data_IF_844189405429
#
_entry.id   IF_844189405429
#
_cell.length_a   1.000
_cell.length_b   1.000
_cell.length_c   1.000
_cell.angle_alpha   90.00
_cell.angle_beta   90.00
_cell.angle_gamma   90.00
#
_symmetry.space_group_name_H-M   'P 1'
#
loop_
_entity.id
_entity.type
_entity.pdbx_description
1 polymer ?
#
# COMPACT_ATOMS: atom_id res chain seq x y z
N UNK A 1 9.00 2.39 36.19
CA UNK A 1 8.64 2.86 35.04
C UNK A 1 7.32 2.42 33.96
N UNK A 2 6.68 3.20 33.79
CA UNK A 2 5.07 3.05 33.21
C UNK A 2 5.60 2.55 31.50
N UNK A 3 4.43 1.77 31.20
CA UNK A 3 4.51 0.84 30.00
C UNK A 3 3.79 2.40 28.71
N UNK A 4 4.63 2.71 28.34
CA UNK A 4 4.62 3.62 27.17
C UNK A 4 4.64 3.01 25.48
N UNK A 5 3.56 3.91 24.41
CA UNK A 5 3.34 3.07 23.73
C UNK A 5 3.26 4.01 22.27
N UNK A 6 4.32 4.36 21.10
CA UNK A 6 4.44 5.04 20.24
C UNK A 6 3.84 4.41 18.78
N UNK A 7 3.41 4.84 17.25
CA UNK A 7 3.30 4.82 16.76
C UNK A 7 4.52 5.63 15.46
N UNK A 8 5.27 5.56 14.89
CA UNK A 8 6.65 6.25 14.48
C UNK A 8 6.06 6.49 12.62
N UNK A 9 6.04 7.34 12.10
CA UNK A 9 5.77 7.43 11.05
C UNK A 9 6.49 7.70 9.84
N UNK A 10 6.72 7.69 8.36
CA UNK A 10 7.60 7.78 7.95
C UNK A 10 8.20 9.10 7.68
N UNK A 11 7.73 9.96 8.16
CA UNK A 11 8.50 11.48 8.43
C UNK A 11 9.31 11.67 9.86
N UNK A 12 9.24 10.39 10.38
CA UNK A 12 9.75 10.42 11.71
C UNK A 12 8.90 10.88 12.93
N UNK A 13 7.94 11.04 12.66
CA UNK A 13 7.19 12.05 14.02
C UNK A 13 6.54 10.13 14.71
N UNK A 14 6.40 10.53 16.13
CA UNK A 14 6.05 10.17 16.79
C UNK A 14 4.59 10.14 17.71
N UNK A 15 3.96 9.71 17.50
CA UNK A 15 2.20 9.39 18.32
C UNK A 15 2.27 8.57 19.40
N UNK A 16 2.44 9.51 20.47
CA UNK A 16 1.95 8.59 21.75
C UNK A 16 0.67 7.85 21.64
N UNK A 17 0.38 6.68 21.91
CA UNK A 17 -0.65 5.92 22.05
C UNK A 17 -1.11 5.31 23.40
N UNK A 18 -2.18 5.83 24.11
CA UNK A 18 -2.65 5.38 25.37
C UNK A 18 -3.93 3.76 25.39
N UNK A 19 -3.64 3.49 26.36
CA UNK A 19 -4.55 2.16 26.23
C UNK A 19 -4.06 0.66 25.62
N UNK A 20 -3.19 0.83 25.15
CA UNK A 20 -2.49 -0.55 24.77
C UNK A 20 -1.54 -1.31 26.18
N UNK A 21 -1.95 -2.68 25.80
CA UNK A 21 -1.03 -3.30 27.13
C UNK A 21 -0.79 -5.13 26.22
N UNK A 22 0.62 -4.83 26.27
CA UNK A 22 1.06 -6.06 25.63
C UNK A 22 2.05 -7.01 26.73
N UNK A 23 1.40 -7.64 26.82
CA UNK A 23 1.76 -8.51 28.53
C UNK A 23 3.10 -9.48 27.51
N UNK A 24 4.40 -9.78 28.89
CA UNK A 24 5.46 -10.80 28.32
C UNK A 24 5.03 -11.80 28.65
N UNK A 25 5.32 -13.01 27.31
CA UNK A 25 5.46 -14.64 27.46
C UNK A 25 5.56 -15.23 29.15
N UNK A 26 4.74 -16.04 29.15
CA UNK A 26 4.87 -16.81 30.54
C UNK A 26 4.42 -16.10 31.88
N UNK A 27 3.55 -15.10 31.95
CA UNK A 27 2.92 -14.31 32.80
C UNK A 27 1.25 -14.36 32.61
N UNK A 28 1.28 -14.93 34.34
CA UNK A 28 -0.13 -15.39 34.07
C UNK A 28 -1.25 -14.55 34.65
N UNK A 29 -0.25 -13.23 35.13
CA UNK A 29 -1.15 -12.10 35.79
C UNK A 29 -1.31 -10.68 34.63
N UNK A 30 -0.88 -11.54 33.56
CA UNK A 30 -1.10 -10.33 32.27
C UNK A 30 -0.46 -8.85 32.83
N UNK A 31 0.54 -8.72 33.65
CA UNK A 31 0.38 -7.26 34.38
C UNK A 31 2.05 -6.38 33.98
N UNK A 32 3.09 -7.65 33.54
CA UNK A 32 4.18 -7.19 33.26
C UNK A 32 4.35 -7.06 31.47
N UNK A 33 5.06 -5.97 31.04
CA UNK A 33 5.17 -5.32 29.95
C UNK A 33 6.65 -5.04 29.00
N UNK A 34 6.62 -5.25 27.53
CA UNK A 34 8.05 -5.33 27.40
C UNK A 34 8.26 -3.64 26.75
N UNK A 35 9.69 -3.90 26.80
CA UNK A 35 10.52 -2.74 26.78
C UNK A 35 11.35 -2.66 25.74
N UNK A 36 11.82 -1.90 25.13
CA UNK A 36 12.78 -1.69 23.55
C UNK A 36 12.34 -2.83 22.58
N UNK A 37 10.78 -2.49 22.62
CA UNK A 37 10.79 -3.68 21.59
C UNK A 37 10.37 -2.55 20.13
N UNK A 38 10.62 -3.09 18.56
CA UNK A 38 10.16 -2.26 17.68
C UNK A 38 9.89 -3.26 16.09
N UNK A 39 8.38 -3.32 16.07
CA UNK A 39 8.15 -3.83 14.75
C UNK A 39 7.24 -3.20 14.32
N UNK A 40 6.90 -3.46 13.27
CA UNK A 40 6.71 -2.76 11.90
C UNK A 40 5.45 -3.69 11.41
N UNK A 41 4.33 -2.45 10.55
CA UNK A 41 3.31 -2.98 10.60
C UNK A 41 2.45 -1.58 9.64
N UNK A 42 1.34 -1.44 9.45
CA UNK A 42 0.57 -0.86 8.72
C UNK A 42 -0.93 -0.57 9.61
N UNK A 43 -1.07 -0.09 9.91
CA UNK A 43 -2.66 0.97 10.56
C UNK A 43 -3.51 0.68 9.75
N UNK A 44 -4.39 -0.04 9.24
CA UNK A 44 -5.87 -0.14 8.85
C UNK A 44 -6.94 0.41 9.46
N UNK A 45 -8.33 0.70 8.49
CA UNK A 45 -9.45 0.83 9.21
C UNK A 45 -10.24 -0.63 8.14
N UNK A 46 -10.55 -1.41 9.42
CA UNK A 46 -11.66 -2.26 8.67
C UNK A 46 -12.68 -1.91 8.72
N UNK A 47 -13.65 -2.45 7.79
CA UNK A 47 -14.84 -2.50 7.45
C UNK A 47 -15.53 -3.43 7.97
N UNK A 48 -16.34 -3.66 9.04
CA UNK A 48 -16.36 -4.61 9.88
C UNK A 48 -18.21 -4.90 9.36
N UNK A 49 -19.34 -5.84 10.20
CA UNK A 49 -20.80 -5.60 10.43
C UNK A 49 -20.77 -4.93 11.38
N UNK A 50 -20.22 -4.55 12.40
CA UNK A 50 -19.73 -3.86 13.78
C UNK A 50 -19.84 -2.68 13.83
N UNK A 51 -19.51 -2.45 12.29
CA UNK A 51 -18.54 -0.70 12.43
C UNK A 51 -17.32 -0.69 12.27
N UNK A 52 -16.95 0.18 11.66
CA UNK A 52 -15.09 0.58 11.05
C UNK A 52 -14.42 0.43 12.49
N UNK A 53 -13.21 -0.14 12.34
CA UNK A 53 -12.12 -0.52 13.70
C UNK A 53 -11.28 -0.56 12.78
N UNK A 54 -10.36 -0.02 13.73
CA UNK A 54 -8.63 0.43 13.40
C UNK A 54 -7.97 -1.07 13.78
N UNK A 55 -6.99 -1.53 12.93
CA UNK A 55 -6.28 -2.60 13.28
C UNK A 55 -5.00 -2.45 12.52
N UNK A 56 -3.71 -2.84 13.80
CA UNK A 56 -2.66 -2.90 13.62
C UNK A 56 -2.15 -4.32 12.59
N UNK A 57 -1.79 -4.28 11.05
CA UNK A 57 -1.09 -5.68 10.98
C UNK A 57 0.21 -5.18 10.98
N UNK A 58 0.65 -6.18 11.93
CA UNK A 58 2.19 -6.07 12.13
C UNK A 58 2.50 -7.54 10.73
N UNK A 59 3.88 -7.29 10.09
CA UNK A 59 4.29 -7.77 9.33
C UNK A 59 5.67 -7.63 8.98
N UNK A 60 6.82 -7.29 10.23
CA UNK A 60 7.96 -7.23 10.64
C UNK A 60 8.26 -6.90 11.78
N UNK A 61 9.25 -7.63 12.94
CA UNK A 61 10.18 -7.40 13.98
C UNK A 61 11.24 -7.00 14.07
N UNK A 62 11.66 -5.97 14.58
CA UNK A 62 13.10 -5.28 14.26
C UNK A 62 13.95 -5.63 15.87
N UNK A 63 13.38 -5.74 16.77
CA UNK A 63 13.69 -5.66 18.62
C UNK A 63 12.99 -6.66 19.05
N UNK A 64 13.28 -7.20 20.06
CA UNK A 64 12.01 -7.34 21.11
C UNK A 64 12.86 -7.91 22.44
N UNK A 65 12.50 -6.79 23.37
CA UNK A 65 12.99 -6.60 24.66
C UNK A 65 14.53 -6.64 24.67
N UNK A 66 15.33 -5.10 23.98
CA UNK A 66 16.60 -4.82 23.86
C UNK A 66 17.29 -6.54 22.99
N UNK A 67 17.03 -7.37 22.21
CA UNK A 67 17.28 -8.40 21.28
C UNK A 67 16.93 -7.55 20.29
N UNK A 68 18.68 -7.70 19.18
CA UNK A 68 17.97 -6.86 17.67
C UNK A 68 17.53 -8.11 17.00
N UNK A 69 16.47 -7.98 16.32
CA UNK A 69 16.66 -8.94 15.22
C UNK A 69 16.50 -8.90 13.72
N UNK A 70 17.08 -8.17 13.71
CA UNK A 70 17.39 -7.13 12.18
C UNK A 70 18.24 -8.57 10.83
N UNK A 71 19.08 -8.69 11.88
CA UNK A 71 20.33 -10.19 11.06
C UNK A 71 19.78 -11.19 11.24
N UNK A 72 18.35 -11.69 11.55
CA UNK A 72 17.62 -12.95 11.21
C UNK A 72 17.02 -12.60 10.04
N UNK A 73 16.48 -13.85 9.49
CA UNK A 73 15.39 -13.93 8.48
C UNK A 73 14.18 -13.63 9.15
N UNK A 74 13.27 -13.37 7.73
CA UNK A 74 11.83 -12.72 8.22
C UNK A 74 10.67 -13.96 9.07
N UNK A 75 11.47 -15.38 8.79
CA UNK A 75 10.33 -15.88 9.35
C UNK A 75 10.99 -16.27 10.97
N UNK A 76 12.77 -16.31 11.02
CA UNK A 76 12.53 -16.16 12.18
C UNK A 76 12.00 -14.73 13.46
N UNK A 77 12.54 -13.55 12.34
CA UNK A 77 11.67 -12.20 12.80
C UNK A 77 9.97 -12.39 13.58
N UNK A 78 8.95 -12.60 12.38
CA UNK A 78 7.68 -13.05 12.58
C UNK A 78 7.67 -14.00 13.52
N UNK A 79 8.50 -14.86 13.68
CA UNK A 79 8.22 -16.10 14.60
C UNK A 79 8.75 -15.47 15.95
N UNK A 80 9.91 -14.53 16.33
CA UNK A 80 9.99 -13.54 17.50
C UNK A 80 8.32 -13.05 17.96
N UNK A 81 8.11 -12.03 17.06
CA UNK A 81 6.96 -11.27 17.10
C UNK A 81 5.35 -12.36 17.82
N UNK A 82 5.48 -13.39 17.16
CA UNK A 82 4.39 -14.43 17.33
C UNK A 82 4.13 -14.87 18.46
N UNK A 83 5.46 -15.41 18.75
CA UNK A 83 5.50 -16.28 20.54
C UNK A 83 5.28 -15.20 21.52
N UNK A 84 6.21 -14.32 21.48
CA UNK A 84 6.73 -13.12 22.13
C UNK A 84 6.01 -12.07 22.39
N UNK A 85 4.75 -11.36 21.56
CA UNK A 85 3.66 -10.51 21.69
C UNK A 85 2.75 -10.50 21.62
N UNK A 86 2.79 -11.21 20.17
CA UNK A 86 1.18 -12.05 19.68
C UNK A 86 0.25 -12.84 20.70
N UNK A 87 0.72 -13.83 20.88
CA UNK A 87 0.56 -15.10 21.58
C UNK A 87 0.00 -14.44 23.23
N UNK A 88 0.96 -14.06 24.13
CA UNK A 88 0.27 -13.11 25.12
C UNK A 88 -0.84 -12.20 25.03
N UNK A 89 -0.12 -11.35 23.96
CA UNK A 89 -1.49 -10.49 23.68
C UNK A 89 -3.15 -11.09 23.15
N UNK A 90 -2.94 -12.37 22.62
CA UNK A 90 -4.22 -12.74 21.38
C UNK A 90 -4.71 -13.52 22.91
N UNK A 91 -3.92 -14.09 24.08
CA UNK A 91 -4.37 -14.61 25.20
C UNK A 91 -5.09 -13.93 26.70
N UNK A 92 -4.84 -12.87 26.26
CA UNK A 92 -5.26 -11.71 27.95
C UNK A 92 -6.47 -11.25 26.42
N UNK A 93 -6.43 -11.40 25.80
CA UNK A 93 -7.80 -10.66 24.55
C UNK A 93 -9.23 -11.93 24.53
N UNK A 94 -8.64 -13.23 24.89
CA UNK A 94 -9.54 -14.66 24.80
C UNK A 94 -9.53 -14.59 26.43
N UNK A 95 -9.00 -14.05 27.39
CA UNK A 95 -9.18 -14.38 29.14
C UNK A 95 -10.20 -13.44 29.20
N UNK A 96 -10.25 -11.66 28.92
CA UNK A 96 -10.91 -10.60 28.77
C UNK A 96 -11.44 -10.17 27.52
N UNK A 97 -12.32 -10.59 26.95
CA UNK A 97 -12.58 -10.31 25.45
C UNK A 97 -13.19 -8.69 25.94
N UNK A 98 -13.53 -8.30 27.19
CA UNK A 98 -14.63 -6.70 27.66
C UNK A 98 -13.66 -5.51 27.28
N UNK A 99 -12.19 -6.02 27.67
CA UNK A 99 -10.72 -5.48 26.92
C UNK A 99 -10.84 -4.65 25.54
N UNK A 100 -11.47 -5.15 24.18
CA UNK A 100 -11.30 -5.25 23.61
C UNK A 100 -11.89 -4.06 22.74
N UNK A 101 -13.20 -3.26 23.20
CA UNK A 101 -13.68 -1.83 22.99
C UNK A 101 -13.17 -1.00 23.19
N UNK A 102 -12.49 -1.00 24.29
CA UNK A 102 -11.61 -0.01 25.18
C UNK A 102 -9.96 0.19 24.46
N UNK A 103 -9.50 -0.87 23.38
CA UNK A 103 -8.33 -0.50 22.77
C UNK A 103 -8.52 0.28 21.79
N UNK A 104 -7.26 1.26 21.35
CA UNK A 104 -7.64 2.13 20.43
C UNK A 104 -7.49 1.08 19.04
N UNK A 105 -7.11 0.06 18.95
CA UNK A 105 -6.75 -0.68 17.69
C UNK A 105 -6.51 -2.77 18.04
N UNK A 106 -6.83 -2.92 17.32
CA UNK A 106 -6.67 -4.00 17.53
C UNK A 106 -5.31 -4.28 16.64
N UNK A 107 -4.16 -5.39 17.42
CA UNK A 107 -2.94 -6.22 16.71
C UNK A 107 -3.29 -7.67 16.35
N UNK A 108 -2.86 -7.58 15.15
CA UNK A 108 -3.29 -8.80 14.10
C UNK A 108 -1.62 -9.25 13.40
N UNK A 109 -2.00 -10.43 13.36
CA UNK A 109 -0.02 -10.58 12.22
C UNK A 109 -0.82 -10.55 10.82
N UNK A 110 -0.51 -10.06 10.08
CA UNK A 110 -0.27 -10.19 8.84
C UNK A 110 -0.22 -11.19 7.93
N UNK A 111 -1.08 -12.09 7.76
CA UNK A 111 -1.02 -13.58 7.14
C UNK A 111 0.06 -13.66 5.71
N UNK A 112 1.06 -14.14 6.09
CA UNK A 112 2.25 -13.42 5.29
C UNK A 112 2.04 -15.42 4.26
N UNK A 113 1.82 -15.25 2.91
CA UNK A 113 1.56 -16.26 1.92
C UNK A 113 2.82 -16.63 1.20
N UNK A 114 3.05 -18.15 0.68
CA UNK A 114 4.45 -18.19 -0.37
C UNK A 114 4.29 -17.55 -1.59
N UNK A 115 5.13 -17.46 -2.24
CA UNK A 115 5.05 -16.62 -3.46
C UNK A 115 4.32 -17.21 -4.80
N UNK A 116 3.88 -18.35 -4.59
CA UNK A 116 3.87 -18.96 -5.54
C UNK A 116 2.01 -19.36 -4.88
N UNK A 117 1.04 -18.92 -3.95
CA UNK A 117 0.16 -18.80 -3.44
C UNK A 117 -1.32 -17.52 -3.95
N UNK A 118 -0.16 -17.24 -5.39
CA UNK A 118 -0.75 -15.85 -6.57
C UNK A 118 -2.35 -16.47 -6.59
N UNK A 119 -2.65 -17.17 -7.22
CA UNK A 119 -4.18 -17.86 -7.68
C UNK A 119 -4.91 -17.44 -6.85
N UNK A 120 -4.45 -17.63 -5.31
CA UNK A 120 -5.33 -18.12 -4.40
C UNK A 120 -5.29 -16.69 -3.86
N UNK A 121 -4.47 -15.68 -3.50
CA UNK A 121 -4.22 -14.13 -3.12
C UNK A 121 -5.53 -13.12 -3.86
N UNK A 122 -5.07 -13.42 -5.59
CA UNK A 122 -6.34 -12.91 -6.20
C UNK A 122 -7.56 -13.45 -6.03
N UNK A 123 -8.12 -14.38 -6.00
CA UNK A 123 -9.09 -15.10 -5.97
C UNK A 123 -9.80 -15.26 -4.84
N UNK A 124 -9.40 -15.29 -3.55
CA UNK A 124 -9.91 -15.24 -2.38
C UNK A 124 -9.18 -14.63 -1.06
N UNK A 125 -8.43 -14.24 -1.32
CA UNK A 125 -7.83 -13.20 -0.25
C UNK A 125 -7.76 -11.98 -0.51
N UNK A 126 -7.25 -11.15 -1.25
CA UNK A 126 -7.58 -10.01 -1.60
C UNK A 126 -9.60 -9.54 -1.68
N UNK A 127 -10.11 -9.87 -2.03
CA UNK A 127 -11.52 -9.46 -2.24
C UNK A 127 -12.63 -9.78 -1.09
N UNK A 128 -11.59 -10.71 -0.26
CA UNK A 128 -12.00 -10.94 1.11
C UNK A 128 -11.68 -10.04 2.14
N UNK A 129 -11.06 -8.95 1.90
CA UNK A 129 -10.53 -8.02 3.14
C UNK A 129 -10.87 -7.21 3.51
N UNK A 130 -11.20 -7.14 4.49
CA UNK A 130 -12.53 -5.82 5.36
C UNK A 130 -11.63 -4.31 5.21
N UNK A 131 -10.58 -4.49 4.39
CA UNK A 131 -9.85 -3.20 4.54
C UNK A 131 -9.23 -2.79 2.90
N UNK A 132 -9.00 -1.35 2.00
CA UNK A 132 -8.56 -1.35 0.81
C UNK A 132 -7.43 -1.94 0.83
N UNK A 133 -7.18 -2.70 -0.75
CA UNK A 133 -5.71 -3.19 -1.07
C UNK A 133 -5.27 -2.64 -2.20
N UNK A 134 -4.35 -2.14 -2.38
CA UNK A 134 -3.66 -1.50 -3.68
C UNK A 134 -2.43 -2.66 -4.42
N UNK A 135 -2.68 -3.65 -4.48
CA UNK A 135 -1.54 -4.48 -4.34
C UNK A 135 -0.99 -5.77 -3.83
N UNK A 136 0.20 -5.98 -4.07
CA UNK A 136 0.80 -7.02 -3.33
C UNK A 136 2.55 -6.73 -2.72
N UNK A 137 2.48 -7.15 -1.92
CA UNK A 137 4.56 -7.03 -1.34
C UNK A 137 4.82 -8.40 -1.10
N UNK A 138 5.79 -8.81 -2.13
CA UNK A 138 6.92 -9.46 -1.83
C UNK A 138 8.40 -9.67 -1.21
N UNK A 139 7.79 -9.89 0.15
CA UNK A 139 9.38 -9.55 1.21
C UNK A 139 10.23 -10.80 1.35
N UNK A 140 11.61 -10.64 0.60
CA UNK A 140 12.51 -11.69 0.30
C UNK A 140 12.75 -12.61 1.84
N UNK A 141 12.33 -13.93 2.26
CA UNK A 141 12.10 -14.31 3.50
C UNK A 141 13.70 -14.22 3.79
N UNK A 142 14.51 -14.88 3.33
CA UNK A 142 15.82 -15.38 3.32
C UNK A 142 16.87 -13.75 3.82
N UNK A 143 16.54 -12.57 3.42
CA UNK A 143 16.86 -11.36 3.77
C UNK A 143 17.24 -11.22 5.42
N UNK A 144 18.26 -10.18 5.75
CA UNK A 144 18.09 -9.27 6.55
C UNK A 144 17.75 -8.08 6.64
N UNK A 145 17.07 -7.43 7.90
CA UNK A 145 15.87 -6.59 7.37
C UNK A 145 17.21 -5.18 7.10
N UNK A 146 16.79 -4.33 6.25
CA UNK A 146 17.04 -3.40 5.61
C UNK A 146 16.88 -1.86 5.94
N UNK A 147 17.28 -1.03 6.48
CA UNK A 147 17.36 0.36 7.04
C UNK A 147 17.58 1.39 5.15
N UNK A 148 15.94 2.08 5.43
CA UNK A 148 16.16 2.58 3.72
C UNK A 148 15.50 1.80 2.80
N UNK A 149 15.89 2.15 1.63
CA UNK A 149 15.53 1.41 0.39
C UNK A 149 16.08 0.14 0.20
N UNK A 150 14.84 -1.25 0.46
CA UNK A 150 15.67 -2.50 0.51
C UNK A 150 15.20 -3.13 -1.14
N UNK A 151 16.06 -3.66 -2.12
CA UNK A 151 15.87 -4.22 -3.15
C UNK A 151 15.38 -5.72 -3.03
N UNK A 152 14.62 -5.97 -1.81
CA UNK A 152 14.50 -7.40 -1.25
C UNK A 152 13.35 -6.94 -1.07
N UNK A 153 12.57 -5.88 -1.14
CA UNK A 153 11.19 -5.53 -0.67
C UNK A 153 10.39 -5.27 -1.98
N UNK A 154 9.91 -5.97 -2.96
CA UNK A 154 8.81 -5.68 -4.09
C UNK A 154 7.63 -5.23 -4.10
N UNK A 155 7.06 -4.21 -4.36
CA UNK A 155 5.91 -3.52 -4.39
C UNK A 155 5.46 -4.07 -5.95
N UNK A 156 4.15 -4.38 -6.01
CA UNK A 156 3.38 -4.71 -7.25
C UNK A 156 2.18 -4.08 -7.22
N UNK A 157 1.75 -3.18 -8.19
CA UNK A 157 0.40 -2.72 -7.75
C UNK A 157 -0.29 -3.23 -9.39
N UNK A 158 -1.98 -3.61 -9.41
CA UNK A 158 -2.73 -3.25 -10.68
C UNK A 158 -2.25 -2.45 -11.18
N UNK A 159 -2.54 -2.66 -12.54
CA UNK A 159 -2.22 -1.29 -13.61
C UNK A 159 -2.92 -0.14 -13.65
N UNK A 160 -4.62 -0.41 -13.06
CA UNK A 160 -5.25 0.64 -12.45
C UNK A 160 -4.97 1.54 -11.82
N UNK A 161 -3.98 1.37 -10.78
CA UNK A 161 -3.65 1.60 -9.45
C UNK A 161 -2.38 2.34 -9.50
N UNK A 162 -1.75 2.25 -10.30
CA UNK A 162 -0.63 2.85 -11.05
C UNK A 162 -1.37 4.78 -11.68
N UNK A 163 -1.16 5.86 -11.00
CA UNK A 163 -1.78 6.84 -10.87
C UNK A 163 -0.75 7.92 -10.46
N UNK A 164 -0.75 9.32 -11.59
CA UNK A 164 0.11 10.32 -11.63
C UNK A 164 -1.01 11.37 -11.34
N UNK A 165 -0.69 12.33 -10.33
CA UNK A 165 -1.31 13.75 -10.31
C UNK A 165 -0.52 14.78 -11.19
N UNK A 166 -1.61 15.54 -11.74
CA UNK A 166 -1.80 15.98 -12.82
C UNK A 166 -2.42 17.90 -12.63
N UNK A 167 -1.68 18.49 -13.20
CA UNK A 167 -2.66 20.01 -12.86
C UNK A 167 -3.57 19.90 -14.54
N UNK A 168 -4.78 20.12 -14.13
CA UNK A 168 -5.80 19.65 -15.07
C UNK A 168 -5.86 21.55 -15.95
N UNK A 169 -6.12 21.59 -16.95
CA UNK A 169 -6.70 22.95 -17.43
C UNK A 169 -7.39 22.69 -18.48
N UNK A 170 -8.67 23.34 -18.69
CA UNK A 170 -9.82 22.82 -19.60
C UNK A 170 -9.56 24.02 -20.53
N UNK A 171 -9.76 23.21 -21.80
CA UNK A 171 -9.94 24.47 -23.07
C UNK A 171 -11.01 23.83 -23.93
N UNK A 172 -12.06 24.86 -23.66
CA UNK A 172 -13.41 24.85 -24.04
C UNK A 172 -13.47 25.42 -25.95
N UNK A 173 -14.51 24.92 -26.73
CA UNK A 173 -15.07 24.91 -27.77
C UNK A 173 -15.48 26.08 -28.27
N UNK A 174 -14.71 27.31 -29.07
CA UNK A 174 -15.28 28.41 -29.59
C UNK A 174 -16.48 28.19 -30.39
N UNK A 175 -17.32 28.87 -30.28
CA UNK A 175 -18.76 28.72 -31.80
C UNK A 175 -18.98 30.37 -31.96
N UNK A 176 -18.88 30.35 -33.10
CA UNK A 176 -18.78 31.57 -33.97
C UNK A 176 -20.17 31.78 -34.38
N UNK A 177 -20.70 32.63 -34.38
CA UNK A 177 -22.47 32.93 -34.10
C UNK A 177 -22.61 33.23 -35.57
N UNK A 178 -23.16 32.37 -36.48
CA UNK A 178 -23.78 32.60 -37.45
C UNK A 178 -25.01 33.10 -38.06
N UNK A 179 -25.46 34.35 -37.13
CA UNK A 179 -26.30 35.22 -36.59
C UNK A 179 -26.18 36.75 -37.47
N UNK A 180 -24.99 36.72 -38.68
CA UNK A 180 -24.79 37.58 -39.43
C UNK A 180 -23.67 38.82 -38.28
N UNK A 181 -23.73 38.86 -37.06
CA UNK A 181 -22.87 39.79 -36.12
C UNK A 181 -21.49 39.55 -35.98
N UNK A 182 -21.15 38.61 -36.26
CA UNK A 182 -19.49 38.05 -36.10
C UNK A 182 -18.78 37.57 -34.80
N UNK A 183 -19.97 37.73 -33.70
CA UNK A 183 -19.34 37.33 -32.39
C UNK A 183 -19.31 35.93 -32.21
N UNK A 184 -18.64 35.67 -31.33
CA UNK A 184 -18.40 34.10 -30.72
C UNK A 184 -18.26 34.12 -29.77
N UNK A 185 -18.70 32.74 -28.83
CA UNK A 185 -18.80 32.57 -27.23
C UNK A 185 -18.26 30.96 -27.33
N UNK A 186 -18.16 30.83 -26.21
CA UNK A 186 -17.48 29.43 -25.70
C UNK A 186 -18.05 28.74 -24.89
N UNK A 187 -18.51 27.44 -25.82
CA UNK A 187 -19.30 26.53 -25.86
C UNK A 187 -18.83 25.56 -24.41
N UNK A 188 -19.51 25.60 -23.38
CA UNK A 188 -18.91 25.05 -21.88
C UNK A 188 -20.03 23.70 -21.92
N UNK A 189 -21.16 23.88 -22.51
CA UNK A 189 -21.53 22.31 -22.54
C UNK A 189 -20.85 20.80 -23.34
N UNK A 190 -20.25 21.49 -24.30
CA UNK A 190 -19.15 20.95 -24.69
C UNK A 190 -18.50 20.19 -24.19
N UNK A 191 -17.55 18.72 -24.53
CA UNK A 191 -16.66 18.20 -23.70
C UNK A 191 -15.38 18.84 -24.07
N UNK A 192 -14.44 19.70 -22.89
CA UNK A 192 -13.64 20.07 -23.53
C UNK A 192 -12.33 19.50 -23.90
N UNK A 193 -11.18 20.10 -24.32
CA UNK A 193 -9.80 19.31 -24.53
C UNK A 193 -9.28 19.52 -22.85
N UNK A 194 -9.28 18.49 -22.42
CA UNK A 194 -8.77 18.24 -21.03
C UNK A 194 -7.25 18.19 -20.99
N UNK A 195 -6.46 19.14 -20.84
CA UNK A 195 -5.13 19.42 -20.53
C UNK A 195 -4.03 19.34 -19.25
N UNK A 196 -3.49 18.52 -19.36
CA UNK A 196 -2.22 18.01 -18.40
C UNK A 196 -1.38 18.62 -17.92
N UNK A 197 -1.03 18.74 -17.12
CA UNK A 197 0.31 19.43 -16.57
C UNK A 197 1.15 19.32 -15.32
N UNK A 198 2.35 18.57 -15.60
CA UNK A 198 3.00 18.61 -14.88
C UNK A 198 4.09 19.14 -13.58
N UNK A 199 4.54 19.39 -13.15
CA UNK A 199 5.33 20.00 -12.13
C UNK A 199 6.92 20.08 -12.93
N UNK A 200 7.70 21.19 -12.71
CA UNK A 200 9.15 20.83 -13.25
C UNK A 200 10.15 21.46 -12.16
N UNK A 201 9.84 21.87 -11.33
CA UNK A 201 10.48 22.74 -9.92
C UNK A 201 10.38 24.29 -10.01
N UNK A 202 11.87 24.81 -10.52
CA UNK A 202 11.67 26.14 -10.35
C UNK A 202 11.51 26.75 -12.08
N UNK A 203 10.75 25.80 -12.73
CA UNK A 203 10.59 26.18 -14.25
C UNK A 203 9.13 26.37 -14.64
N UNK A 204 8.41 25.94 -13.10
CA UNK A 204 7.10 26.12 -13.29
C UNK A 204 6.18 24.45 -13.78
N UNK A 205 4.81 25.06 -14.66
CA UNK A 205 4.46 23.87 -15.37
C UNK A 205 4.99 23.29 -16.64
N UNK A 206 4.67 22.59 -16.80
CA UNK A 206 5.09 21.52 -18.33
C UNK A 206 3.78 20.87 -18.87
N UNK A 207 3.20 21.27 -19.78
CA UNK A 207 2.06 20.44 -20.35
C UNK A 207 3.28 19.04 -21.03
N UNK A 208 2.03 17.89 -20.18
CA UNK A 208 2.57 16.91 -20.60
C UNK A 208 1.45 15.97 -21.69
N UNK A 209 0.33 16.51 -21.47
CA UNK A 209 -0.93 15.48 -22.77
C UNK A 209 -1.81 15.66 -22.41
N UNK A 210 -2.76 15.17 -23.13
CA UNK A 210 -4.51 15.06 -23.10
C UNK A 210 -5.17 14.14 -22.00
N UNK A 211 -6.39 14.23 -20.91
CA UNK A 211 -6.59 13.71 -20.82
C UNK A 211 -8.09 12.91 -21.33
N UNK A 212 -8.34 11.80 -21.53
CA UNK A 212 -9.87 11.55 -22.48
C UNK A 212 -10.79 11.52 -21.29
N UNK A 213 -11.78 12.13 -21.81
CA UNK A 213 -12.86 12.31 -21.22
C UNK A 213 -14.28 12.18 -22.13
N UNK A 214 -14.75 11.20 -21.32
CA UNK A 214 -16.43 10.86 -22.22
C UNK A 214 -17.64 11.71 -21.86
N UNK A 215 -18.29 12.17 -22.74
CA UNK A 215 -19.42 12.87 -22.28
C UNK A 215 -20.41 12.34 -21.47
N UNK A 216 -20.37 11.39 -20.52
CA UNK A 216 -21.28 11.02 -19.70
C UNK A 216 -20.00 11.22 -17.95
N UNK A 217 -18.83 10.97 -18.51
CA UNK A 217 -17.63 11.68 -17.04
C UNK A 217 -18.03 12.93 -17.05
N UNK A 218 -17.84 14.28 -18.24
CA UNK A 218 -18.33 15.23 -18.34
C UNK A 218 -19.64 15.76 -17.84
N UNK A 219 -20.87 15.23 -17.92
CA UNK A 219 -21.53 15.37 -17.62
C UNK A 219 -22.01 14.87 -16.02
N UNK A 220 -21.34 14.14 -15.43
CA UNK A 220 -20.66 14.08 -13.82
C UNK A 220 -20.06 14.98 -13.28
N UNK A 221 -19.08 15.39 -13.96
CA UNK A 221 -17.96 16.83 -13.48
C UNK A 221 -18.83 18.28 -13.42
N UNK A 222 -19.19 18.23 -14.32
CA UNK A 222 -20.41 19.68 -13.98
C UNK A 222 -21.68 19.56 -13.03
N UNK A 223 -21.99 18.34 -13.11
CA UNK A 223 -22.99 17.64 -11.64
C UNK A 223 -22.86 18.36 -10.53
N UNK A 224 -21.01 18.23 -9.64
CA UNK A 224 -20.91 18.88 -9.05
C UNK A 224 -20.70 20.06 -8.62
N UNK A 225 -20.94 21.14 -9.73
CA UNK A 225 -21.57 22.57 -9.07
C UNK A 225 -20.36 23.16 -8.25
N UNK A 226 -19.20 23.11 -8.57
CA UNK A 226 -17.77 23.31 -8.32
C UNK A 226 -16.80 23.54 -9.59
N UNK A 227 -15.81 24.69 -9.24
CA UNK A 227 -15.17 25.12 -10.33
C UNK A 227 -14.20 23.96 -10.30
N UNK A 228 -13.63 23.79 -12.03
CA UNK A 228 -13.11 22.24 -12.33
C UNK A 228 -11.73 22.44 -12.71
N UNK A 229 -11.44 23.40 -13.24
CA UNK A 229 -10.02 24.01 -13.71
C UNK A 229 -9.27 24.82 -13.09
N UNK A 230 -8.06 24.37 -13.16
CA UNK A 230 -6.50 24.92 -12.80
C UNK A 230 -6.59 24.18 -11.28
N UNK A 231 -7.07 22.22 -11.27
CA UNK A 231 -7.01 21.87 -10.13
C UNK A 231 -6.14 20.48 -10.52
N UNK A 232 -5.70 20.14 -9.37
CA UNK A 232 -4.60 18.91 -9.21
C UNK A 232 -6.04 17.95 -9.46
N UNK A 233 -5.80 16.40 -10.25
CA UNK A 233 -6.20 15.44 -10.77
C UNK A 233 -5.57 14.39 -10.20
N UNK A 234 -5.61 13.35 -9.88
CA UNK A 234 -5.29 11.80 -9.91
C UNK A 234 -5.82 10.97 -11.23
N UNK A 235 -5.17 11.11 -12.31
CA UNK A 235 -5.32 9.96 -13.58
C UNK A 235 -4.26 8.99 -13.41
N UNK A 236 -5.16 7.68 -13.73
CA UNK A 236 -4.34 6.22 -14.38
C UNK A 236 -4.24 6.09 -16.07
N UNK A 237 -4.02 5.20 -16.62
CA UNK A 237 -3.52 4.90 -17.65
C UNK A 237 -4.78 3.71 -18.03
N UNK A 238 -5.58 4.12 -19.25
CA UNK A 238 -6.19 3.01 -19.41
C UNK A 238 -5.63 2.08 -20.69
N UNK A 239 -6.62 0.90 -20.95
CA UNK A 239 -5.88 -0.14 -21.31
C UNK A 239 -4.97 -0.03 -23.20
N UNK A 240 -5.73 1.28 -23.48
CA UNK A 240 -5.70 1.86 -24.85
C UNK A 240 -4.25 2.87 -24.63
N UNK A 241 -3.71 3.63 -23.60
CA UNK A 241 -3.08 4.16 -23.07
C UNK A 241 -3.51 5.20 -22.92
N UNK A 242 -4.29 5.73 -22.54
CA UNK A 242 -5.40 6.98 -22.21
C UNK A 242 -5.23 7.58 -20.94
N UNK A 243 -4.97 9.17 -20.67
CA UNK A 243 -5.31 9.04 -19.25
C UNK A 243 -6.80 9.24 -19.16
N UNK A 244 -7.02 8.86 -17.98
CA UNK A 244 -8.51 8.96 -17.53
C UNK A 244 -8.18 9.51 -16.28
N UNK A 245 -9.60 10.39 -15.89
CA UNK A 245 -9.96 10.97 -14.77
C UNK A 245 -10.36 9.85 -13.51
N UNK A 246 -9.83 9.92 -11.96
CA UNK A 246 -9.83 9.02 -10.95
C UNK A 246 -10.40 9.95 -9.83
N UNK A 247 -9.81 11.39 -9.86
CA UNK A 247 -10.46 11.91 -8.43
C UNK A 247 -9.35 13.60 -8.51
N UNK A 248 -10.23 14.28 -7.92
CA UNK A 248 -9.88 15.42 -7.55
C UNK A 248 -8.51 15.58 -6.48
N UNK A 249 -7.80 15.78 -6.30
CA UNK A 249 -6.37 16.07 -5.21
C UNK A 249 -6.78 17.13 -4.31
N UNK A 250 -7.94 17.63 -3.68
CA UNK A 250 -8.21 19.13 -3.06
C UNK A 250 -6.49 19.46 -1.88
N UNK A 251 -6.05 17.51 -1.35
CA UNK A 251 -4.93 17.91 -0.46
C UNK A 251 -3.38 18.47 -1.20
N UNK A 252 -3.56 18.75 -2.55
CA UNK A 252 -2.47 19.07 -3.16
C UNK A 252 -2.46 20.25 -3.90
N UNK A 253 -1.60 21.23 -3.87
CA UNK A 253 -1.14 22.79 -4.59
C UNK A 253 -0.78 22.43 -5.53
N UNK A 254 0.01 21.26 -5.41
CA UNK A 254 1.25 20.89 -7.17
C UNK A 254 0.91 19.46 -7.20
N UNK A 255 0.75 19.66 -8.92
CA UNK A 255 1.10 17.98 -9.90
C UNK A 255 2.50 17.33 -9.37
N UNK A 256 2.52 16.29 -9.60
CA UNK A 256 3.53 15.20 -9.25
C UNK A 256 4.61 16.17 -10.43
N UNK A 257 6.12 16.28 -9.55
CA UNK A 257 7.02 16.52 -10.18
C UNK A 257 7.07 15.56 -11.43
N UNK A 258 7.69 16.26 -12.46
CA UNK A 258 8.58 15.15 -13.72
C UNK A 258 8.80 13.69 -13.84
N UNK A 259 10.28 14.00 -12.94
CA UNK A 259 10.71 12.95 -12.79
C UNK A 259 9.47 11.53 -12.18
N UNK A 260 8.84 11.74 -11.24
CA UNK A 260 7.69 11.05 -10.67
C UNK A 260 7.12 10.22 -11.67
N UNK A 261 6.41 11.38 -12.71
CA UNK A 261 5.74 10.80 -13.65
C UNK A 261 6.27 9.84 -14.70
N UNK A 262 8.27 10.34 -14.98
CA UNK A 262 8.75 9.26 -15.73
C UNK A 262 8.89 8.26 -15.08
N UNK A 263 8.84 8.07 -13.63
CA UNK A 263 9.17 6.85 -12.90
C UNK A 263 7.62 5.85 -12.71
N UNK A 264 6.81 6.58 -13.00
CA UNK A 264 5.38 5.75 -12.89
C UNK A 264 5.10 5.28 -14.33
N UNK A 265 5.21 5.76 -15.58
CA UNK A 265 5.26 5.55 -16.90
C UNK A 265 6.37 4.40 -17.03
N UNK A 266 7.53 4.44 -16.79
CA UNK A 266 8.47 2.87 -16.36
C UNK A 266 7.75 1.73 -15.85
N UNK A 267 7.53 2.49 -14.87
CA UNK A 267 6.50 1.30 -14.12
C UNK A 267 5.19 0.73 -14.67
N UNK A 268 4.49 1.58 -15.57
CA UNK A 268 3.47 1.35 -16.47
C UNK A 268 3.83 0.15 -17.86
N UNK A 269 4.90 0.81 -18.25
CA UNK A 269 5.82 0.20 -19.67
C UNK A 269 6.10 -1.17 -19.16
N UNK A 270 7.07 -1.15 -18.21
CA UNK A 270 7.49 -2.72 -17.61
C UNK A 270 6.90 -3.65 -16.44
N UNK A 271 5.50 -3.15 -17.02
CA UNK A 271 4.30 -3.85 -16.06
C UNK A 271 4.45 -5.09 -16.39
N UNK A 272 4.25 -5.55 -15.02
CA UNK A 272 3.53 -7.10 -14.81
C UNK A 272 2.32 -7.30 -14.48
N UNK A 273 1.64 -7.99 -15.28
CA UNK A 273 0.19 -8.20 -15.56
C UNK A 273 -0.22 -9.18 -13.89
N UNK A 274 -1.19 -8.83 -14.02
CA UNK A 274 -2.17 -10.51 -12.84
C UNK A 274 -1.96 -11.47 -13.23
N UNK A 275 -2.35 -11.60 -14.56
CA UNK A 275 -1.99 -12.86 -15.52
C UNK A 275 -0.77 -13.47 -15.37
N UNK A 276 0.26 -12.75 -15.38
CA UNK A 276 1.46 -12.81 -15.73
C UNK A 276 2.12 -13.29 -14.52
N UNK A 277 1.71 -13.04 -13.08
CA UNK A 277 1.89 -13.34 -11.53
C UNK A 277 1.53 -14.36 -11.73
N UNK A 278 -0.02 -14.86 -11.88
CA UNK A 278 -0.55 -16.09 -11.75
C UNK A 278 0.20 -17.30 -12.57
N UNK A 279 0.77 -17.24 -14.25
CA UNK A 279 1.37 -17.89 -14.79
C UNK A 279 2.21 -18.04 -14.21
N UNK A 280 3.23 -17.20 -13.51
CA UNK A 280 4.32 -18.06 -12.95
C UNK A 280 4.87 -18.56 -11.62
N UNK A 281 3.48 -18.71 -10.78
CA UNK A 281 3.37 -19.18 -9.74
C UNK A 281 3.86 -21.22 -9.64
N UNK A 282 3.20 -21.30 -11.14
CA UNK A 282 3.65 -23.06 -11.17
C UNK A 282 5.32 -22.99 -11.27
N UNK A 283 5.91 -22.57 -11.48
CA UNK A 283 7.47 -22.09 -11.80
C UNK A 283 7.86 -21.80 -10.42
N UNK A 284 7.61 -20.64 -10.05
CA UNK A 284 8.37 -20.09 -8.59
C UNK A 284 8.46 -21.35 -7.67
N UNK A 285 6.86 -22.09 -7.85
CA UNK A 285 6.81 -23.39 -6.88
C UNK A 285 7.75 -24.13 -6.81
N UNK A 286 8.15 -24.80 -8.28
CA UNK A 286 8.87 -25.69 -8.87
C UNK A 286 10.10 -25.77 -8.50
N UNK A 287 10.94 -23.80 -8.57
CA UNK A 287 12.23 -23.77 -8.41
C UNK A 287 12.17 -24.03 -6.83
N UNK A 288 11.49 -23.22 -6.09
CA UNK A 288 10.99 -23.50 -4.35
C UNK A 288 11.22 -24.54 -4.17
N UNK A 289 10.55 -25.62 -4.34
CA UNK A 289 10.94 -26.91 -3.78
C UNK A 289 11.70 -27.48 -4.23
N UNK A 290 12.37 -27.14 -5.42
CA UNK A 290 13.71 -28.10 -5.33
C UNK A 290 14.62 -27.63 -5.12
N UNK A 291 14.85 -26.17 -4.52
CA UNK A 291 15.85 -25.00 -3.59
C UNK A 291 15.55 -26.03 -2.02
N UNK A 292 14.26 -26.35 -1.49
CA UNK A 292 14.37 -26.92 -0.68
C UNK A 292 14.50 -28.48 -0.63
N UNK A 293 14.66 -29.65 -1.31
CA UNK A 293 15.36 -30.34 -1.17
C UNK A 293 16.78 -30.44 -1.43
N UNK A 294 16.95 -29.67 -2.10
CA UNK A 294 18.69 -29.27 -1.78
C UNK A 294 19.44 -28.92 -0.54
N UNK A 295 18.48 -27.95 0.23
CA UNK A 295 18.71 -28.24 1.35
C UNK A 295 18.56 -28.97 2.70
N UNK A 296 17.51 -30.01 2.38
CA UNK A 296 17.49 -30.79 3.30
C UNK A 296 18.44 -32.17 3.03
N UNK A 297 18.96 -32.27 1.97
CA UNK A 297 20.00 -33.07 1.51
C UNK A 297 21.33 -32.17 2.01
N UNK A 298 21.68 -31.73 1.77
CA UNK A 298 23.04 -31.38 2.50
C UNK A 298 22.47 -30.68 4.41
N UNK A 299 21.39 -30.73 4.75
CA UNK A 299 21.30 -30.80 5.94
C UNK A 299 21.74 -32.13 7.07
N UNK A 300 21.21 -33.00 6.01
CA UNK A 300 21.44 -34.48 6.13
C UNK A 300 22.68 -35.33 5.75
N UNK A 301 23.52 -34.79 4.90
CA UNK A 301 24.79 -34.90 5.16
C UNK A 301 25.72 -34.52 6.09
N UNK A 302 25.51 -33.06 6.57
CA UNK A 302 26.46 -31.89 7.16
C UNK A 302 25.97 -32.55 8.87
N UNK A 303 25.05 -33.62 9.12
CA UNK A 303 24.38 -34.18 10.61
C UNK A 303 25.55 -35.43 10.10
N UNK A 304 25.76 -36.59 9.07
CA UNK A 304 26.45 -37.74 9.35
C UNK A 304 28.01 -37.28 9.89
N UNK A 305 28.65 -35.81 9.67
CA UNK A 305 30.05 -35.93 9.95
C UNK A 305 30.31 -35.43 11.58
N UNK A 306 29.31 -35.85 12.38
CA UNK A 306 29.71 -35.74 13.78
C UNK A 306 29.22 -37.16 14.11
N UNK A 307 30.24 -38.55 14.17
CA UNK A 307 29.72 -39.18 14.73
C UNK A 307 31.43 -39.44 15.33
#
# INVERSE_FOLDING_TARGET
>A
GDEAHFLIDRRNDFWYISGLHFPLKDDASFASFHTNTLIDGELVIDSLPTGPRATYLVFDCLTLDRKPLISRTLDKRLAYFKDGVFAPYAELLRKFPEERPHMPFEVQLKDMQLPYGLEMMFRAVLPGLPHGNDGLIFTCRGAAYRYGTDPGILKWKPENENSVDFLMRLDFAVVKDDGGGGGSYTDYDAVPVVNLFVWTGDRGEKWYGTLHLEEAEWEELKARGEPLDERVVECSMDESGRWRFMRFRDDKDKANHISTVESVIESIRDRVTEAELIGAAGEIKGEWKKRQGQRDEEARRGTGVKA
#
